data_IF_200892850756
#
_entry.id   IF_200892850756
#
_cell.length_a   1.000
_cell.length_b   1.000
_cell.length_c   1.000
_cell.angle_alpha   90.00
_cell.angle_beta   90.00
_cell.angle_gamma   90.00
#
_symmetry.space_group_name_H-M   'P 1'
#
loop_
_entity.id
_entity.type
_entity.pdbx_description
1 polymer ?
#
# COMPACT_ATOMS: atom_id res chain seq x y z
N UNK A 1 31.95 32.47 -4.74
CA UNK A 1 30.49 32.08 -5.59
C UNK A 1 30.61 30.98 -6.78
N UNK A 2 30.32 29.26 -6.00
CA UNK A 2 30.13 28.42 -6.83
C UNK A 2 30.19 27.36 -5.96
N UNK A 3 28.82 27.17 -5.37
CA UNK A 3 28.83 25.98 -4.43
C UNK A 3 28.41 24.52 -5.19
N UNK A 4 28.73 23.10 -4.58
CA UNK A 4 28.50 22.12 -4.78
C UNK A 4 27.55 21.85 -5.24
N UNK A 5 26.62 21.77 -6.52
CA UNK A 5 25.67 20.47 -6.90
C UNK A 5 25.89 19.69 -6.27
N UNK A 6 25.14 19.35 -5.09
CA UNK A 6 25.23 17.63 -4.20
C UNK A 6 23.73 16.96 -5.04
N UNK A 7 23.99 16.74 -6.13
CA UNK A 7 23.28 15.25 -6.68
C UNK A 7 22.77 14.28 -5.86
N UNK A 8 21.65 14.71 -4.97
CA UNK A 8 21.00 14.30 -3.86
C UNK A 8 20.22 13.29 -4.81
N UNK A 9 20.26 12.08 -4.55
CA UNK A 9 19.79 10.75 -5.01
C UNK A 9 18.47 11.07 -4.59
N UNK A 10 17.40 11.45 -5.59
CA UNK A 10 16.39 11.20 -5.40
C UNK A 10 15.40 9.69 -4.82
N UNK A 11 16.11 9.08 -4.06
CA UNK A 11 15.61 7.54 -3.61
C UNK A 11 14.32 8.19 -2.87
N UNK A 12 13.30 7.85 -4.19
CA UNK A 12 11.54 8.21 -4.42
C UNK A 12 11.55 7.93 -3.04
N UNK A 13 10.65 8.57 -2.16
CA UNK A 13 10.16 8.66 -0.84
C UNK A 13 8.82 7.76 -1.08
N UNK A 14 9.18 6.29 -0.28
CA UNK A 14 8.33 5.46 -0.15
C UNK A 14 6.92 5.97 0.81
N UNK A 15 5.98 5.87 0.46
CA UNK A 15 4.71 6.48 1.54
C UNK A 15 4.58 4.96 1.75
N UNK A 16 5.31 4.63 3.46
CA UNK A 16 4.75 3.48 4.28
C UNK A 16 4.23 4.55 5.32
N UNK A 17 2.98 4.05 5.60
CA UNK A 17 2.54 4.52 7.14
C UNK A 17 0.77 3.87 7.08
N UNK A 18 -0.06 3.27 6.10
CA UNK A 18 -1.11 2.87 6.60
C UNK A 18 -1.38 1.38 6.91
N UNK A 19 -1.03 1.21 8.43
CA UNK A 19 -1.23 0.15 9.21
C UNK A 19 -2.81 0.18 9.90
N UNK A 20 -3.60 -0.52 9.01
CA UNK A 20 -4.78 -0.90 10.11
C UNK A 20 -5.15 -2.01 10.83
N UNK A 21 -4.98 -1.37 12.13
CA UNK A 21 -5.53 -2.40 13.08
C UNK A 21 -6.56 -2.86 13.14
N UNK A 22 -6.67 -4.72 13.57
CA UNK A 22 -7.61 -5.09 13.64
C UNK A 22 -8.44 -5.89 15.07
N UNK A 23 -9.14 -5.30 15.74
CA UNK A 23 -9.35 -5.42 17.03
C UNK A 23 -10.42 -6.62 17.02
N UNK A 24 -10.52 -7.25 16.21
CA UNK A 24 -11.28 -8.53 16.71
C UNK A 24 -11.05 -9.67 15.11
N UNK A 25 -11.06 -10.52 15.45
CA UNK A 25 -11.21 -11.95 14.59
C UNK A 25 -12.21 -11.50 13.12
N UNK A 26 -11.78 -11.50 12.32
CA UNK A 26 -11.61 -11.92 11.12
C UNK A 26 -11.47 -13.09 10.27
N UNK A 27 -13.07 -13.41 9.20
CA UNK A 27 -12.28 -14.46 8.45
C UNK A 27 -11.56 -14.31 7.43
N UNK A 28 -11.61 -13.32 6.90
CA UNK A 28 -11.06 -12.78 5.40
C UNK A 28 -10.94 -11.47 5.84
N UNK A 29 -10.23 -10.71 4.64
CA UNK A 29 -9.93 -9.40 4.05
C UNK A 29 -10.23 -8.76 2.62
N UNK A 30 -10.90 -7.91 3.14
CA UNK A 30 -10.92 -7.40 1.60
C UNK A 30 -10.47 -6.00 1.80
N UNK A 31 -9.07 -5.63 0.47
CA UNK A 31 -8.37 -4.51 0.31
C UNK A 31 -8.56 -3.91 -1.15
N UNK A 32 -8.89 -2.12 -0.64
CA UNK A 32 -9.37 -1.45 -1.50
C UNK A 32 -8.50 -0.78 -1.65
N UNK A 33 -7.95 -0.13 -2.90
CA UNK A 33 -7.16 0.93 -3.92
C UNK A 33 -7.69 1.69 -4.63
N UNK A 34 -7.79 2.78 -4.27
CA UNK A 34 -8.18 3.87 -5.44
C UNK A 34 -6.99 5.05 -5.62
N UNK A 35 -6.83 5.57 -7.13
CA UNK A 35 -6.60 6.92 -7.49
C UNK A 35 -7.03 7.75 -7.12
N UNK A 36 -6.35 8.58 -6.81
CA UNK A 36 -7.07 10.08 -6.67
C UNK A 36 -6.31 11.52 -7.33
N UNK A 37 -4.93 11.12 -7.82
CA UNK A 37 -4.40 11.81 -8.42
C UNK A 37 -5.08 12.29 -10.13
N UNK A 38 -4.62 13.49 -10.37
CA UNK A 38 -5.10 13.85 -11.82
C UNK A 38 -3.98 13.51 -13.10
N UNK A 39 -2.47 13.31 -12.89
CA UNK A 39 -1.88 12.98 -13.34
C UNK A 39 -1.73 11.11 -13.73
N UNK A 40 -1.73 10.95 -14.52
CA UNK A 40 -1.52 9.19 -15.10
C UNK A 40 -0.15 8.82 -14.32
N UNK A 41 -0.67 7.51 -13.49
CA UNK A 41 0.94 7.67 -12.15
C UNK A 41 0.74 6.40 -11.88
N UNK A 42 1.89 5.56 -12.44
CA UNK A 42 1.98 3.98 -12.00
C UNK A 42 2.20 3.89 -10.36
N UNK A 43 1.25 3.20 -9.55
CA UNK A 43 1.22 3.16 -8.13
C UNK A 43 1.70 1.70 -7.80
N UNK A 44 3.16 1.56 -7.47
CA UNK A 44 3.52 0.05 -7.38
C UNK A 44 3.29 -0.38 -6.04
N UNK A 45 1.95 -1.13 -5.66
CA UNK A 45 1.49 -1.37 -4.37
C UNK A 45 1.95 -2.74 -3.93
N UNK A 46 2.15 -2.88 -2.30
CA UNK A 46 2.47 -3.94 -1.67
C UNK A 46 1.20 -3.88 -0.69
N UNK A 47 1.03 -5.09 -0.63
CA UNK A 47 0.13 -5.34 1.06
C UNK A 47 0.69 -6.33 1.78
N UNK A 48 0.13 -6.74 3.11
CA UNK A 48 0.72 -7.07 3.75
C UNK A 48 -0.86 -7.53 5.00
N UNK A 49 -0.59 -8.89 5.48
CA UNK A 49 -1.41 -9.49 6.84
C UNK A 49 0.10 -9.56 7.92
N UNK A 50 -0.06 -8.87 8.86
CA UNK A 50 0.82 -9.15 10.07
C UNK A 50 0.23 -9.87 10.73
N UNK A 51 0.63 -10.76 11.46
CA UNK A 51 -0.06 -11.98 12.90
C UNK A 51 0.62 -10.92 14.14
N UNK A 52 0.05 -11.40 14.78
CA UNK A 52 0.58 -11.05 16.07
C UNK A 52 1.53 -11.88 16.54
N UNK A 53 1.69 -12.57 16.14
CA UNK A 53 3.34 -13.29 16.55
C UNK A 53 4.95 -12.80 16.02
N UNK A 54 4.28 -11.56 15.09
CA UNK A 54 5.26 -10.39 14.61
C UNK A 54 5.81 -10.91 13.39
N UNK A 55 5.23 -12.08 12.75
CA UNK A 55 5.19 -12.70 11.14
C UNK A 55 4.17 -11.90 10.49
N UNK A 56 4.45 -12.22 8.82
CA UNK A 56 3.55 -11.08 8.64
C UNK A 56 3.89 -11.98 6.95
N UNK A 57 2.53 -11.58 6.19
CA UNK A 57 1.96 -12.84 4.61
C UNK A 57 1.97 -11.45 3.74
N UNK A 58 3.07 -11.21 2.60
CA UNK A 58 2.65 -10.36 1.71
C UNK A 58 1.34 -11.21 0.90
N UNK A 59 0.21 -10.10 0.59
CA UNK A 59 -0.72 -10.78 -0.28
C UNK A 59 -0.79 -9.94 -1.44
N UNK A 60 -0.47 -8.95 -1.80
CA UNK A 60 -0.35 -8.31 -2.94
C UNK A 60 1.13 -7.55 -3.12
N UNK A 61 1.60 -7.72 -4.71
CA UNK A 61 2.79 -7.03 -5.09
C UNK A 61 2.44 -6.46 -6.32
N UNK A 62 1.75 -5.30 -6.93
CA UNK A 62 1.60 -5.53 -8.28
C UNK A 62 1.58 -3.89 -8.46
N UNK A 63 1.77 -3.38 -9.74
CA UNK A 63 1.76 -1.93 -10.07
C UNK A 63 0.83 -1.96 -11.14
N UNK A 64 0.24 -0.79 -10.57
CA UNK A 64 -1.22 -0.40 -10.95
C UNK A 64 -1.06 1.18 -11.85
N UNK A 65 -1.85 1.27 -12.68
CA UNK A 65 -2.35 2.46 -13.83
C UNK A 65 -3.26 2.73 -13.81
N UNK A 66 -4.29 2.76 -13.15
CA UNK A 66 -5.94 2.88 -13.32
C UNK A 66 -6.52 4.37 -13.45
N UNK A 67 -7.53 4.45 -14.20
CA UNK A 67 -7.89 5.80 -14.20
C UNK A 67 -8.10 6.70 -12.93
N UNK A 68 -7.96 7.56 -12.87
CA UNK A 68 -8.79 8.53 -11.39
C UNK A 68 -9.59 8.82 -10.94
N UNK A 69 -10.05 8.48 -10.09
CA UNK A 69 -11.19 8.12 -9.13
C UNK A 69 -11.49 6.30 -9.60
N UNK A 70 -10.75 5.92 -10.26
CA UNK A 70 -11.10 4.08 -10.21
C UNK A 70 -9.97 3.16 -9.72
N UNK A 71 -9.74 2.06 -9.53
CA UNK A 71 -9.27 1.28 -8.26
C UNK A 71 -9.10 -0.37 -8.58
N UNK A 72 -8.69 -0.76 -7.66
CA UNK A 72 -9.12 -2.31 -7.16
C UNK A 72 -8.95 -2.48 -6.34
N UNK A 73 -9.80 -4.08 -6.02
CA UNK A 73 -9.90 -4.63 -4.88
C UNK A 73 -9.02 -5.65 -5.05
N UNK A 74 -8.36 -6.09 -3.84
CA UNK A 74 -7.84 -7.70 -3.65
C UNK A 74 -8.30 -8.19 -2.88
N UNK A 75 -7.97 -9.48 -3.11
CA UNK A 75 -8.72 -10.73 -1.86
C UNK A 75 -10.10 -10.95 -2.71
N UNK A 76 -11.09 -11.27 -1.85
CA UNK A 76 -10.76 -11.47 0.22
C UNK A 76 -9.38 -12.73 0.58
N UNK A 77 -8.20 -12.32 1.11
CA UNK A 77 -7.66 -12.73 1.40
C UNK A 77 -7.99 -13.48 3.13
N UNK A 78 -7.94 -14.88 2.68
CA UNK A 78 -8.84 -16.03 4.19
C UNK A 78 -7.32 -15.64 4.87
N UNK A 79 -7.71 -16.03 6.54
CA UNK A 79 -7.10 -15.82 7.31
C UNK A 79 -6.40 -17.49 7.72
N UNK A 80 -5.37 -17.16 8.01
CA UNK A 80 -4.14 -18.18 7.78
C UNK A 80 -4.48 -19.46 9.24
N UNK A 81 -4.00 -20.47 9.06
CA UNK A 81 -4.76 -21.04 10.03
C UNK A 81 -3.53 -20.88 11.27
N UNK A 82 -3.55 -20.89 12.42
CA UNK A 82 -3.03 -21.08 13.58
C UNK A 82 -2.23 -19.16 13.61
N UNK A 83 -2.74 -18.44 13.07
CA UNK A 83 -2.15 -17.20 12.68
C UNK A 83 -3.46 -16.27 13.27
N UNK A 84 -3.24 -15.28 14.10
CA UNK A 84 -4.52 -14.13 14.30
C UNK A 84 -3.66 -12.89 13.56
N UNK A 85 -4.90 -11.91 12.82
CA UNK A 85 -4.20 -10.73 12.26
C UNK A 85 -3.93 -9.80 12.93
N UNK A 86 -3.33 -9.27 13.36
CA UNK A 86 -3.08 -7.81 14.15
C UNK A 86 -2.96 -6.55 13.45
N UNK A 87 -2.61 -6.76 12.02
CA UNK A 87 -2.74 -5.34 11.48
C UNK A 87 -3.02 -5.60 9.76
N UNK A 88 -3.53 -4.70 9.26
CA UNK A 88 -3.34 -5.27 7.32
C UNK A 88 -2.76 -3.38 7.04
N UNK A 89 -1.97 -4.20 6.21
CA UNK A 89 -0.14 -2.97 5.95
C UNK A 89 -0.77 -2.51 4.60
N UNK A 90 -1.41 -1.60 3.83
CA UNK A 90 -0.18 -0.61 2.49
C UNK A 90 1.03 -0.50 2.87
N UNK A 91 1.50 -0.77 1.34
CA UNK A 91 2.90 -0.29 0.90
C UNK A 91 2.60 0.46 -0.23
N UNK A 92 2.60 1.35 -0.28
CA UNK A 92 1.98 2.60 -1.60
C UNK A 92 3.71 3.15 -2.00
N UNK A 93 4.79 2.56 -2.95
CA UNK A 93 5.95 3.25 -3.75
C UNK A 93 5.54 4.64 -4.18
N UNK A 94 6.48 5.54 -4.13
CA UNK A 94 6.94 6.42 -5.27
C UNK A 94 7.42 5.70 -6.64
N UNK A 95 6.91 6.02 -7.69
CA UNK A 95 7.67 5.83 -8.58
C UNK A 95 8.91 6.58 -8.68
N UNK A 96 10.15 5.58 -9.36
CA UNK A 96 11.53 6.03 -9.60
C UNK A 96 11.30 7.45 -10.29
N UNK A 97 10.43 7.96 -10.75
CA UNK A 97 10.43 9.02 -11.46
C UNK A 97 10.38 10.00 -10.33
N UNK A 98 11.54 11.03 -10.09
CA UNK A 98 11.74 12.37 -9.60
C UNK A 98 10.23 13.31 -9.33
N UNK A 99 9.27 13.20 -10.66
CA UNK A 99 8.44 14.26 -11.60
C UNK A 99 6.99 13.49 -10.20
N UNK A 100 7.23 12.77 -9.77
CA UNK A 100 5.91 11.58 -9.25
C UNK A 100 5.71 11.83 -7.83
N UNK A 101 6.57 12.70 -7.56
CA UNK A 101 5.47 13.37 -6.34
C UNK A 101 4.13 14.63 -6.21
N UNK A 102 3.82 13.99 -5.29
CA UNK A 102 2.07 14.41 -5.43
C UNK A 102 1.00 13.12 -5.50
N UNK A 103 1.02 12.21 -5.80
CA UNK A 103 0.44 10.96 -6.02
C UNK A 103 -1.00 11.08 -4.44
N UNK A 104 -2.11 11.12 -5.13
CA UNK A 104 -3.02 10.93 -4.04
C UNK A 104 -3.57 10.03 -4.19
N UNK A 105 -4.08 9.20 -2.81
CA UNK A 105 -4.96 7.97 -3.13
C UNK A 105 -5.78 7.64 -1.93
N UNK A 106 -6.22 6.89 -2.21
CA UNK A 106 -7.50 6.01 -0.80
C UNK A 106 -7.07 4.88 -1.04
N UNK A 107 -6.83 4.29 0.29
CA UNK A 107 -6.92 2.59 0.76
C UNK A 107 -8.53 2.77 1.94
N UNK A 108 -8.56 1.34 1.76
CA UNK A 108 -9.33 0.93 2.65
C UNK A 108 -9.49 -0.37 2.86
N UNK A 109 -9.40 -1.10 3.92
CA UNK A 109 -9.47 -3.03 4.59
C UNK A 109 -10.71 -2.76 4.88
N UNK A 110 -11.62 -4.24 4.85
CA UNK A 110 -12.20 -4.28 4.98
C UNK A 110 -12.23 -5.70 6.03
N UNK A 111 -12.25 -5.95 7.36
CA UNK A 111 -12.26 -7.44 7.75
C UNK A 111 -13.93 -8.30 7.81
N UNK A 112 -14.22 -9.08 7.01
CA UNK A 112 -15.20 -9.79 6.51
C UNK A 112 -15.38 -11.11 7.72
N UNK A 113 -16.76 -11.53 8.39
CA UNK A 113 -16.62 -12.43 9.12
C UNK A 113 -17.86 -13.78 8.52
#
# INVERSE_FOLDING_TARGET
>A
MMGMVSVGKAVGRTNWNTDFVVDQPYRSFKLFFTADSSDPSSYPIQAFLKFSDGSNLKVADEQLQPPVGTGRMFGPFQQVAGKSVSQVNFRIGANKDPQATGFSYRISVQGCH
#
